data_IF_504727406715
#
_entry.id   IF_504727406715
#
_cell.length_a   1.000
_cell.length_b   1.000
_cell.length_c   1.000
_cell.angle_alpha   90.00
_cell.angle_beta   90.00
_cell.angle_gamma   90.00
#
_symmetry.space_group_name_H-M   'P 1'
#
loop_
_entity.id
_entity.type
_entity.pdbx_description
1 polymer ?
#
# COMPACT_ATOMS: atom_id res chain seq x y z
N UNK A 1 -5.90 12.74 -14.10
CA UNK A 1 -6.16 12.01 -12.63
C UNK A 1 -6.18 10.25 -13.05
N UNK A 2 -7.24 10.01 -13.72
CA UNK A 2 -7.78 8.38 -14.18
C UNK A 2 -6.20 7.54 -14.49
N UNK A 3 -5.32 8.17 -14.41
CA UNK A 3 -4.01 6.81 -14.38
C UNK A 3 -3.65 6.58 -13.02
N UNK A 4 -3.98 7.65 -12.03
CA UNK A 4 -3.69 6.68 -10.28
C UNK A 4 -4.50 6.46 -10.13
N UNK A 5 -5.78 6.32 -10.61
CA UNK A 5 -6.68 5.64 -9.97
C UNK A 5 -6.95 4.36 -10.60
N UNK A 6 -5.74 3.77 -11.76
CA UNK A 6 -6.08 2.62 -12.00
C UNK A 6 -4.41 1.97 -11.83
N UNK A 7 -4.02 2.72 -11.20
CA UNK A 7 -2.69 2.31 -10.41
C UNK A 7 -2.71 1.72 -8.70
N UNK A 8 -4.23 2.04 -8.42
CA UNK A 8 -4.75 2.47 -6.84
C UNK A 8 -4.06 0.58 -6.65
N UNK A 9 -3.35 0.50 -5.31
CA UNK A 9 -3.75 -0.82 -4.46
C UNK A 9 -2.38 -1.60 -5.27
N UNK A 10 -1.74 -0.76 -6.18
CA UNK A 10 -1.02 -1.42 -6.81
C UNK A 10 0.45 -1.13 -6.46
N UNK A 11 1.81 -1.71 -6.74
CA UNK A 11 3.41 -1.24 -6.87
C UNK A 11 3.10 -0.11 -7.59
N UNK A 12 3.73 1.71 -7.39
CA UNK A 12 3.44 2.68 -7.87
C UNK A 12 4.78 2.25 -8.98
N UNK A 13 4.59 2.60 -10.05
CA UNK A 13 5.36 2.06 -11.39
C UNK A 13 6.19 3.43 -12.03
N UNK A 14 6.77 4.59 -10.94
CA UNK A 14 7.07 5.99 -11.58
C UNK A 14 7.44 6.19 -13.01
N UNK A 15 8.45 5.32 -13.46
CA UNK A 15 9.13 5.07 -14.65
C UNK A 15 8.08 4.87 -15.97
N UNK A 16 7.21 3.93 -15.38
CA UNK A 16 6.08 3.26 -16.48
C UNK A 16 5.17 5.05 -16.53
N UNK A 17 4.82 5.55 -15.79
CA UNK A 17 3.82 6.29 -15.25
C UNK A 17 4.65 7.86 -16.38
N UNK A 18 5.56 7.86 -15.52
CA UNK A 18 6.29 9.03 -16.53
C UNK A 18 6.78 8.84 -18.05
N UNK A 19 6.75 7.73 -18.64
CA UNK A 19 7.11 7.71 -19.67
C UNK A 19 5.51 7.97 -20.48
N UNK A 20 4.44 7.60 -19.96
CA UNK A 20 3.24 7.24 -20.30
C UNK A 20 2.53 8.93 -20.87
N UNK A 21 2.99 9.19 -19.74
CA UNK A 21 2.54 10.81 -19.31
C UNK A 21 3.82 12.42 -20.01
N UNK A 22 5.15 11.31 -20.98
CA UNK A 22 6.34 12.05 -21.31
C UNK A 22 6.92 13.11 -20.22
N UNK A 23 7.15 12.73 -18.83
CA UNK A 23 7.76 13.41 -18.15
C UNK A 23 8.79 12.78 -17.57
N UNK A 24 10.03 14.13 -16.98
CA UNK A 24 11.11 13.14 -16.80
C UNK A 24 10.46 12.30 -14.87
N UNK A 25 11.24 11.59 -14.85
CA UNK A 25 10.64 10.54 -13.04
C UNK A 25 10.64 11.76 -11.68
N UNK A 26 11.78 12.48 -11.77
CA UNK A 26 11.58 13.58 -11.04
C UNK A 26 10.53 14.48 -10.80
N UNK A 27 10.45 14.83 -11.68
CA UNK A 27 9.19 15.74 -11.94
C UNK A 27 7.61 14.99 -11.23
N UNK A 28 7.52 13.71 -11.84
CA UNK A 28 6.61 12.59 -11.22
C UNK A 28 6.86 12.56 -9.71
N UNK A 29 7.92 12.84 -9.18
CA UNK A 29 8.21 12.24 -7.92
C UNK A 29 7.62 13.56 -7.30
N UNK A 30 8.10 14.71 -7.94
CA UNK A 30 7.44 16.12 -6.82
C UNK A 30 5.55 16.42 -7.45
N UNK A 31 4.99 15.28 -8.25
CA UNK A 31 3.85 15.38 -8.02
C UNK A 31 3.06 14.53 -7.58
N UNK A 32 4.05 13.28 -7.33
CA UNK A 32 3.57 12.64 -5.81
C UNK A 32 3.75 13.22 -4.73
N UNK A 33 4.19 13.66 -4.47
CA UNK A 33 4.83 14.13 -3.03
C UNK A 33 3.74 15.52 -2.66
N UNK A 34 3.13 16.34 -3.82
CA UNK A 34 2.30 17.41 -3.66
C UNK A 34 0.95 16.58 -3.26
N UNK A 35 0.91 15.62 -4.23
CA UNK A 35 -0.67 15.31 -4.29
C UNK A 35 -0.87 14.16 -2.77
N UNK A 36 0.07 13.95 -2.02
CA UNK A 36 0.19 13.37 -1.08
C UNK A 36 -0.20 14.11 0.63
N UNK A 37 0.22 15.72 0.03
CA UNK A 37 0.16 16.48 1.05
C UNK A 37 -1.44 17.39 0.52
N UNK A 38 -1.86 16.73 -0.10
CA UNK A 38 -3.39 17.32 -0.44
C UNK A 38 -4.34 16.05 -0.15
N UNK A 39 -3.74 15.31 0.39
CA UNK A 39 -4.47 14.01 0.71
C UNK A 39 -5.40 13.26 -0.39
N UNK A 40 -4.87 13.14 -1.61
CA UNK A 40 -5.17 12.91 -2.81
C UNK A 40 -4.81 10.90 -2.66
N UNK A 41 -3.68 10.87 -2.63
CA UNK A 41 -3.11 9.55 -2.22
C UNK A 41 -1.83 9.53 -0.81
N UNK A 42 -2.10 8.10 -0.39
CA UNK A 42 -1.07 7.58 0.58
C UNK A 42 -0.19 6.47 0.08
N UNK A 43 1.40 6.06 0.44
CA UNK A 43 2.12 5.42 0.01
C UNK A 43 2.43 4.43 1.15
N UNK A 44 2.10 3.08 1.26
CA UNK A 44 2.24 1.99 1.83
C UNK A 44 3.69 1.27 1.40
N UNK A 45 4.71 1.06 2.35
CA UNK A 45 6.08 0.97 1.85
C UNK A 45 6.28 -0.74 1.98
N UNK A 46 6.79 -1.60 1.76
CA UNK A 46 7.26 -2.99 1.92
C UNK A 46 7.98 -3.11 3.02
N UNK A 47 7.09 -4.42 4.52
CA UNK A 47 7.91 -4.53 5.14
C UNK A 47 8.99 -5.21 4.98
N UNK A 48 10.27 -4.99 5.69
CA UNK A 48 11.69 -5.24 5.34
C UNK A 48 12.44 -5.32 6.62
N UNK A 49 12.92 -5.95 7.52
CA UNK A 49 13.70 -6.58 8.73
C UNK A 49 14.68 -5.08 8.58
N UNK A 50 15.52 -4.86 7.67
CA UNK A 50 16.40 -4.22 6.76
C UNK A 50 15.66 -2.67 6.22
N UNK A 51 15.86 -1.60 7.02
CA UNK A 51 15.11 -0.23 7.06
C UNK A 51 15.87 0.28 5.85
N UNK A 52 17.33 0.29 5.51
CA UNK A 52 18.27 0.53 4.70
C UNK A 52 17.70 -0.13 3.24
N UNK A 53 17.47 -1.42 3.33
CA UNK A 53 16.45 -2.57 2.00
C UNK A 53 15.07 -1.52 1.54
N UNK A 54 14.55 -1.48 2.87
CA UNK A 54 13.09 -1.01 2.38
C UNK A 54 12.88 0.62 1.59
N UNK A 55 13.95 1.18 2.32
CA UNK A 55 14.20 2.56 1.09
C UNK A 55 14.06 2.73 -0.42
N UNK A 56 14.68 1.37 -0.83
CA UNK A 56 15.17 0.81 -2.22
C UNK A 56 13.43 0.23 -2.88
N UNK A 57 12.94 -0.43 -2.07
CA UNK A 57 11.56 -1.03 -2.48
C UNK A 57 10.67 -0.25 -2.72
N UNK A 58 9.97 -0.34 -4.45
CA UNK A 58 8.41 0.13 -4.40
C UNK A 58 7.20 -0.06 -3.36
N UNK A 59 7.18 1.44 -3.31
CA UNK A 59 5.75 1.32 -2.54
C UNK A 59 4.36 0.92 -3.33
N UNK A 60 3.46 0.41 -2.18
CA UNK A 60 2.17 0.23 -2.99
C UNK A 60 1.23 2.20 -3.05
N UNK A 61 0.64 2.33 -4.11
CA UNK A 61 0.25 3.99 -3.90
C UNK A 61 -1.46 3.59 -2.99
N UNK A 62 -2.47 4.40 -2.62
CA UNK A 62 -3.39 3.78 -2.21
C UNK A 62 -4.29 5.24 -2.23
N UNK A 63 -5.60 5.56 -3.09
CA UNK A 63 -6.14 6.37 -2.71
C UNK A 63 -6.76 6.74 -1.27
N UNK A 64 -7.28 8.38 -0.87
CA UNK A 64 -7.74 8.08 0.25
C UNK A 64 -9.51 8.43 -0.21
N UNK A 65 -9.72 8.99 -0.97
CA UNK A 65 -11.05 8.48 -1.91
C UNK A 65 -10.99 6.91 -2.46
N UNK A 66 -11.43 6.01 -2.16
CA UNK A 66 -11.09 4.85 -2.50
C UNK A 66 -12.15 4.54 -3.83
N UNK A 67 -13.51 5.33 -3.24
CA UNK A 67 -14.71 4.75 -4.42
C UNK A 67 -15.02 5.42 -4.90
N UNK A 68 -13.66 5.96 -5.90
CA UNK A 68 -13.01 5.98 -7.44
C UNK A 68 -13.00 5.01 -7.88
N UNK A 69 -12.01 3.90 -7.09
CA UNK A 69 -11.27 3.03 -8.10
C UNK A 69 -12.75 1.82 -8.68
N UNK A 70 -11.99 2.18 -10.19
CA UNK A 70 -13.19 1.23 -10.79
C UNK A 70 -12.89 -0.55 -10.88
N UNK A 71 -11.56 -0.85 -10.55
CA UNK A 71 -11.11 -2.55 -10.31
C UNK A 71 -11.72 -2.77 -8.45
N UNK A 72 -13.12 -3.54 -8.81
CA UNK A 72 -13.43 -3.99 -7.57
C UNK A 72 -12.10 -4.56 -6.52
N UNK A 73 -11.67 -5.53 -7.12
CA UNK A 73 -10.46 -6.25 -6.12
C UNK A 73 -9.40 -4.82 -5.52
N UNK A 74 -8.85 -4.03 -6.48
CA UNK A 74 -8.39 -3.05 -5.80
C UNK A 74 -8.78 -1.88 -4.83
N UNK A 75 -10.06 -1.93 -5.48
CA UNK A 75 -11.18 -0.87 -4.85
C UNK A 75 -11.05 -1.38 -2.81
N UNK A 76 -11.54 -3.04 -2.66
CA UNK A 76 -11.82 -3.52 -1.80
C UNK A 76 -10.52 -3.69 -0.83
N UNK A 77 -9.64 -3.75 -1.36
CA UNK A 77 -8.34 -3.57 -1.18
C UNK A 77 -7.63 -2.09 0.02
N UNK A 78 -7.86 -1.01 -0.95
CA UNK A 78 -7.96 0.01 -0.79
C UNK A 78 -8.94 0.47 0.51
N UNK A 79 -10.36 0.10 0.05
CA UNK A 79 -10.94 0.38 1.47
C UNK A 79 -10.26 -0.08 2.75
N UNK A 80 -10.21 -1.61 2.63
CA UNK A 80 -9.48 -2.02 3.85
C UNK A 80 -8.30 -1.21 4.83
N UNK A 81 -6.93 -1.10 3.52
CA UNK A 81 -6.31 -0.21 3.37
C UNK A 81 -6.31 0.87 4.40
N UNK A 82 -7.11 1.86 4.02
CA UNK A 82 -7.73 3.27 4.52
C UNK A 82 -8.58 2.95 6.07
N UNK A 83 -8.94 1.64 6.20
CA UNK A 83 -9.51 1.29 7.50
C UNK A 83 -8.63 1.43 8.43
N UNK A 84 -7.69 0.52 8.04
CA UNK A 84 -6.67 -0.07 9.02
C UNK A 84 -5.82 0.95 8.90
N UNK A 85 -5.40 1.89 8.18
CA UNK A 85 -4.48 3.36 8.14
C UNK A 85 -5.11 4.02 9.36
N UNK A 86 -6.03 4.30 9.33
CA UNK A 86 -6.74 5.19 10.28
C UNK A 86 -6.70 4.51 11.62
N UNK A 87 -7.30 3.01 11.84
CA UNK A 87 -7.21 2.77 12.92
C UNK A 87 -5.25 2.33 13.80
N UNK A 88 -4.21 2.34 13.07
CA UNK A 88 -2.87 2.31 13.07
C UNK A 88 -2.86 4.04 13.86
N UNK A 89 -3.19 4.42 13.02
CA UNK A 89 -2.90 5.97 13.45
C UNK A 89 -3.47 6.33 15.33
N UNK A 90 -4.68 5.77 14.95
CA UNK A 90 -6.07 6.25 15.92
C UNK A 90 -4.92 4.85 17.25
N UNK A 91 -4.81 3.99 17.13
CA UNK A 91 -3.91 3.10 18.10
C UNK A 91 -2.12 3.47 18.29
N UNK A 92 -2.12 4.42 17.72
CA UNK A 92 -0.61 5.01 17.92
C UNK A 92 -0.98 6.11 19.24
N UNK A 93 -2.22 6.82 18.26
CA UNK A 93 -2.61 8.86 19.26
C UNK A 93 -2.94 8.34 20.63
N UNK A 94 -3.32 7.13 20.88
CA UNK A 94 -3.96 6.73 22.38
C UNK A 94 -2.92 6.05 22.95
N UNK A 95 -1.91 5.69 22.57
CA UNK A 95 -0.40 5.22 23.34
C UNK A 95 -0.59 3.54 23.49
N UNK A 96 -1.01 3.16 22.40
CA UNK A 96 -1.25 1.42 23.05
C UNK A 96 0.29 0.99 21.93
N UNK A 97 1.01 1.39 21.51
CA UNK A 97 2.17 1.17 20.98
C UNK A 97 2.43 1.79 19.85
N UNK A 98 3.88 1.66 19.09
CA UNK A 98 4.07 2.24 17.51
C UNK A 98 3.24 1.04 16.67
N UNK A 99 2.36 1.67 15.91
CA UNK A 99 1.69 0.97 14.91
C UNK A 99 2.12 1.55 13.30
N UNK A 100 2.22 0.84 12.43
CA UNK A 100 2.79 0.88 11.33
C UNK A 100 1.56 0.03 9.99
N UNK A 101 1.29 0.90 9.07
CA UNK A 101 1.06 -0.08 8.10
C UNK A 101 1.96 0.05 6.76
N UNK A 102 2.12 -2.02 6.69
CA UNK A 102 2.74 -2.18 5.19
C UNK A 102 2.04 -3.26 4.41
N UNK A 103 3.00 -3.41 3.11
CA UNK A 103 2.53 -4.63 2.95
C UNK A 103 3.91 -5.95 2.54
N UNK A 104 3.80 -7.09 2.57
CA UNK A 104 4.56 -7.86 2.44
C UNK A 104 4.71 -8.68 0.90
N UNK A 105 6.27 -8.72 0.10
CA UNK A 105 6.56 -8.98 -0.75
C UNK A 105 7.61 -9.55 -0.72
N UNK A 106 7.81 -11.13 -0.54
CA UNK A 106 9.21 -11.87 -1.24
C UNK A 106 10.11 -11.52 -2.57
N UNK A 107 10.73 -12.23 -2.78
CA UNK A 107 12.21 -12.52 -3.69
C UNK A 107 11.49 -13.51 -4.73
N UNK A 108 10.45 -14.04 -4.43
CA UNK A 108 9.52 -15.01 -5.24
C UNK A 108 8.31 -14.56 -5.83
N UNK A 109 8.11 -13.07 -5.66
CA UNK A 109 6.62 -12.48 -5.94
C UNK A 109 5.70 -12.65 -5.08
N UNK A 110 5.70 -13.80 -3.64
CA UNK A 110 4.57 -13.94 -3.31
C UNK A 110 3.81 -12.22 -2.55
N UNK A 111 2.98 -12.12 -2.68
CA UNK A 111 2.25 -10.77 -2.01
C UNK A 111 1.20 -11.15 -0.67
N UNK A 112 1.30 -10.63 0.50
CA UNK A 112 -0.06 -10.01 1.06
C UNK A 112 -0.16 -8.91 1.35
N UNK A 113 -1.59 -8.64 0.70
CA UNK A 113 -1.91 -7.08 0.48
C UNK A 113 -1.71 -6.02 1.52
N UNK A 114 -1.69 -6.55 3.27
CA UNK A 114 -1.64 -5.84 4.11
C UNK A 114 -0.73 -6.56 4.69
N UNK A 115 0.49 -5.91 6.08
CA UNK A 115 0.77 -5.99 7.44
C UNK A 115 0.71 -5.24 8.36
N UNK A 116 0.22 -5.09 9.64
CA UNK A 116 -0.09 -4.40 10.65
C UNK A 116 1.58 -4.36 11.06
N UNK A 117 2.46 -3.94 11.89
CA UNK A 117 3.20 -3.71 12.47
C UNK A 117 2.58 -3.23 13.89
N UNK A 118 3.34 -3.70 15.45
CA UNK A 118 3.20 -3.27 16.65
C UNK A 118 4.67 -2.90 17.24
N UNK A 119 5.20 -1.56 17.50
CA UNK A 119 6.98 -1.67 17.97
C UNK A 119 7.72 -2.50 16.85
N UNK A 120 7.61 -2.11 15.86
CA UNK A 120 8.77 -2.43 14.91
C UNK A 120 8.91 -3.93 14.95
N UNK A 121 7.48 -4.86 15.05
CA UNK A 121 7.44 -6.41 14.69
C UNK A 121 6.03 -6.31 14.16
N UNK A 122 5.98 -7.39 12.84
CA UNK A 122 4.74 -7.83 12.09
C UNK A 122 3.91 -8.14 13.52
N UNK A 123 2.83 -7.63 13.39
CA UNK A 123 1.25 -8.53 14.02
C UNK A 123 0.54 -8.79 13.64
N UNK A 124 -0.04 -8.48 13.03
CA UNK A 124 -0.68 -9.62 12.12
C UNK A 124 -0.71 -8.96 10.31
N UNK A 125 -1.30 -10.45 9.09
CA UNK A 125 -1.24 -10.29 8.28
C UNK A 125 -2.45 -9.84 7.38
N UNK A 126 -3.00 -9.61 6.88
CA UNK A 126 -4.51 -9.31 5.99
C UNK A 126 -4.88 -9.04 4.51
N UNK A 127 -5.39 -10.23 4.04
CA UNK A 127 -5.68 -10.62 3.24
C UNK A 127 -7.11 -9.97 2.40
N UNK A 128 -7.29 -9.14 1.25
CA UNK A 128 -8.08 -8.84 1.33
C UNK A 128 -9.01 -10.23 -0.08
N UNK A 129 -10.55 -10.36 0.15
CA UNK A 129 -11.16 -11.22 -0.77
C UNK A 129 -12.15 -10.88 -1.14
N UNK A 130 -13.14 -10.56 -2.20
CA UNK A 130 -14.45 -10.44 -2.69
C UNK A 130 -15.17 -11.22 -2.66
N UNK A 131 -14.56 -12.26 -2.70
CA UNK A 131 -15.57 -13.72 -2.69
C UNK A 131 -15.61 -14.73 -1.76
N UNK A 132 -16.21 -14.78 -0.78
CA UNK A 132 -16.15 -15.93 0.21
C UNK A 132 -15.58 -17.34 -0.27
N UNK A 133 -15.13 -17.63 -1.52
CA UNK A 133 -15.48 -19.47 -1.90
C UNK A 133 -13.96 -19.72 -2.32
N UNK A 134 -13.09 -18.24 -2.55
CA UNK A 134 -11.94 -18.20 -2.78
C UNK A 134 -11.17 -18.41 -1.10
N UNK A 135 -10.38 -20.24 -1.33
CA UNK A 135 -9.87 -20.31 -0.03
C UNK A 135 -8.52 -19.28 0.13
N UNK A 136 -7.91 -18.82 0.91
CA UNK A 136 -6.83 -18.29 1.87
C UNK A 136 -5.88 -18.31 0.86
N UNK A 137 -5.40 -16.98 0.23
CA UNK A 137 -3.70 -17.15 -0.42
C UNK A 137 -2.80 -18.22 0.67
N UNK A 138 -1.96 -19.27 -0.35
CA UNK A 138 -1.18 -20.00 -0.23
C UNK A 138 0.29 -19.18 0.58
N UNK A 139 0.24 -18.39 0.35
CA UNK A 139 1.36 -17.09 0.18
C UNK A 139 1.36 -16.50 2.25
N UNK A 140 0.15 -16.46 2.50
CA UNK A 140 0.15 -16.91 3.75
C UNK A 140 0.74 -17.59 4.86
N UNK A 141 1.04 -18.88 4.25
CA UNK A 141 1.35 -19.65 4.79
C UNK A 141 2.87 -19.80 5.60
N UNK A 142 3.69 -18.75 4.40
CA UNK A 142 5.35 -18.55 4.27
C UNK A 142 5.52 -17.53 5.67
N UNK A 143 4.82 -16.57 6.30
CA UNK A 143 4.95 -15.22 7.00
C UNK A 143 4.44 -15.68 8.55
#
# INVERSE_FOLDING_TARGET
MDLLEDEASQQLNVASIANHINVAESTLHRWIKVLRQFYYCYLVKPWCKNVRQAIRKTPKVYLWDWSMIKDSGSRAENFVASHLLKAVHYWTDIGLGEYELFYVRDKLKREVDILVSKNKRPWFLVEVKETRNKGISKALHYY
#
